data_IF_371879434257
#
_entry.id   IF_371879434257
#
_cell.length_a   1.000
_cell.length_b   1.000
_cell.length_c   1.000
_cell.angle_alpha   90.00
_cell.angle_beta   90.00
_cell.angle_gamma   90.00
#
_symmetry.space_group_name_H-M   'P 1'
#
loop_
_entity.id
_entity.type
_entity.pdbx_description
1 polymer ?
#
# COMPACT_ATOMS: atom_id res chain seq x y z
N UNK A 1 -46.01 -7.07 -19.08
CA UNK A 1 -44.90 -5.92 -19.88
C UNK A 1 -44.58 -5.44 -18.69
N UNK A 2 -45.25 -4.71 -17.70
CA UNK A 2 -45.12 -3.75 -16.83
C UNK A 2 -44.08 -3.79 -15.96
N UNK A 3 -43.60 -5.33 -15.40
CA UNK A 3 -42.32 -5.88 -14.32
C UNK A 3 -41.15 -5.62 -15.38
N UNK A 4 -41.15 -5.89 -16.82
CA UNK A 4 -39.73 -5.77 -17.51
C UNK A 4 -39.44 -4.29 -17.55
N UNK A 5 -40.52 -3.47 -17.55
CA UNK A 5 -40.18 -1.85 -17.94
C UNK A 5 -40.00 -1.30 -16.68
N UNK A 6 -40.18 -1.93 -15.78
CA UNK A 6 -39.78 -1.77 -14.16
C UNK A 6 -38.53 -1.76 -13.88
N UNK A 7 -37.71 -3.20 -14.12
CA UNK A 7 -36.91 -3.82 -13.74
C UNK A 7 -35.67 -3.45 -14.74
N UNK A 8 -36.05 -2.94 -15.82
CA UNK A 8 -35.02 -2.06 -16.79
C UNK A 8 -34.69 -0.76 -16.42
N UNK A 9 -35.56 -0.45 -16.23
CA UNK A 9 -35.84 1.09 -15.34
C UNK A 9 -34.93 1.56 -13.96
N UNK A 10 -34.90 0.35 -12.81
CA UNK A 10 -34.32 -0.06 -11.56
C UNK A 10 -33.20 -0.20 -11.75
N UNK A 11 -33.05 -1.20 -12.50
CA UNK A 11 -31.45 -1.31 -13.13
C UNK A 11 -30.49 -0.14 -13.53
N UNK A 12 -31.04 0.90 -14.66
CA UNK A 12 -30.14 1.80 -15.27
C UNK A 12 -30.02 2.90 -14.10
N UNK A 13 -31.11 3.21 -13.17
CA UNK A 13 -30.80 3.66 -12.18
C UNK A 13 -29.64 3.60 -11.04
N UNK A 14 -29.73 2.41 -10.70
CA UNK A 14 -28.76 1.84 -10.14
C UNK A 14 -27.36 1.81 -10.98
N UNK A 15 -27.07 1.41 -12.08
CA UNK A 15 -26.09 2.14 -12.69
C UNK A 15 -25.20 3.17 -12.80
N UNK A 16 -26.71 4.27 -12.91
CA UNK A 16 -26.23 5.46 -13.08
C UNK A 16 -25.60 6.34 -11.78
N UNK A 17 -25.98 5.40 -10.35
CA UNK A 17 -25.30 5.89 -9.08
C UNK A 17 -24.32 4.69 -8.78
N UNK A 18 -23.83 3.99 -9.89
CA UNK A 18 -22.88 2.73 -9.81
C UNK A 18 -21.43 3.88 -9.73
N UNK A 19 -20.74 4.08 -8.78
CA UNK A 19 -19.70 4.63 -8.41
C UNK A 19 -18.16 4.02 -8.26
N UNK A 20 -18.36 2.68 -8.32
CA UNK A 20 -17.47 1.79 -8.43
C UNK A 20 -15.94 1.70 -8.81
N UNK A 21 -16.81 2.06 -10.29
CA UNK A 21 -15.47 2.36 -11.73
C UNK A 21 -14.55 3.32 -10.84
N UNK A 22 -15.00 5.08 -10.31
CA UNK A 22 -14.45 5.90 -9.77
C UNK A 22 -13.72 5.77 -9.24
N UNK A 23 -14.26 5.07 -7.92
CA UNK A 23 -13.78 4.37 -6.64
C UNK A 23 -12.48 3.29 -6.91
N UNK A 24 -12.90 2.53 -8.36
CA UNK A 24 -11.61 2.03 -8.96
C UNK A 24 -10.05 2.71 -9.27
N UNK A 25 -10.32 3.53 -10.17
CA UNK A 25 -9.43 4.58 -10.60
C UNK A 25 -8.80 4.86 -9.47
N UNK A 26 -9.82 5.83 -8.64
CA UNK A 26 -8.59 6.58 -7.56
C UNK A 26 -8.00 5.82 -6.56
N UNK A 27 -8.38 4.54 -5.93
CA UNK A 27 -7.72 3.27 -5.23
C UNK A 27 -6.40 3.18 -6.20
N UNK A 28 -6.45 2.71 -7.47
CA UNK A 28 -5.80 2.80 -8.61
C UNK A 28 -3.80 3.65 -8.80
N UNK A 29 -4.50 4.79 -8.34
CA UNK A 29 -4.05 6.07 -8.33
C UNK A 29 -3.11 6.11 -6.96
N UNK A 30 -4.11 5.76 -5.87
CA UNK A 30 -3.51 5.84 -4.23
C UNK A 30 -2.69 4.68 -4.71
N UNK A 31 -2.68 3.38 -4.64
CA UNK A 31 -1.36 2.27 -4.98
C UNK A 31 -0.37 2.35 -5.27
N UNK A 32 -0.48 3.43 -6.50
CA UNK A 32 0.98 3.87 -7.33
C UNK A 32 1.50 4.83 -6.65
N UNK A 33 0.96 5.80 -5.63
CA UNK A 33 1.60 6.52 -4.90
C UNK A 33 2.01 6.05 -3.86
N UNK A 34 1.89 5.82 -3.12
CA UNK A 34 1.95 4.62 -1.92
C UNK A 34 3.49 3.74 -2.71
N UNK A 35 3.15 2.98 -3.65
CA UNK A 35 4.13 2.12 -4.09
C UNK A 35 5.60 3.20 -4.66
N UNK A 36 5.75 4.31 -4.96
CA UNK A 36 6.73 5.31 -5.14
C UNK A 36 7.05 5.23 -3.98
N UNK A 37 5.99 6.28 -2.69
CA UNK A 37 6.64 6.78 -1.58
C UNK A 37 7.35 5.47 -0.71
N UNK A 38 6.98 3.92 -0.56
CA UNK A 38 7.29 3.15 -0.02
C UNK A 38 8.73 2.61 -0.80
N UNK A 39 9.20 2.43 -1.99
CA UNK A 39 10.04 3.09 -2.69
C UNK A 39 11.06 3.98 -2.46
N UNK A 40 10.58 4.83 -2.41
CA UNK A 40 11.63 6.14 -1.77
C UNK A 40 12.26 5.77 -0.75
N UNK A 41 11.41 5.38 0.59
CA UNK A 41 11.99 5.10 1.90
C UNK A 41 12.70 4.16 1.80
N UNK A 42 12.78 2.57 1.46
CA UNK A 42 13.27 2.01 1.36
C UNK A 42 14.26 1.28 0.56
N UNK A 43 14.94 2.47 -0.74
CA UNK A 43 15.55 1.85 -1.75
C UNK A 43 16.95 2.36 -0.71
N UNK A 44 18.01 1.06 -1.26
CA UNK A 44 18.64 0.76 -0.77
C UNK A 44 19.60 1.97 -0.17
N UNK A 45 19.42 3.06 -0.81
CA UNK A 45 20.59 4.55 -0.18
C UNK A 45 19.30 5.68 0.46
N UNK A 46 18.48 5.11 0.76
CA UNK A 46 17.24 5.47 1.65
C UNK A 46 17.66 5.58 3.49
N UNK A 47 17.25 6.36 3.90
CA UNK A 47 17.64 7.29 5.31
C UNK A 47 17.17 5.83 6.39
N UNK A 48 15.87 5.55 6.06
CA UNK A 48 15.37 4.22 6.79
C UNK A 48 16.27 3.37 6.53
N UNK A 49 16.10 2.11 5.78
CA UNK A 49 17.23 1.33 5.21
C UNK A 49 18.55 1.37 6.11
N UNK A 50 19.12 2.62 6.19
CA UNK A 50 20.46 2.78 6.01
C UNK A 50 20.59 2.80 7.85
N UNK A 51 19.49 3.36 8.78
CA UNK A 51 19.19 3.33 10.09
C UNK A 51 18.99 1.94 10.69
N UNK A 52 18.38 1.07 9.63
CA UNK A 52 17.92 -0.38 10.17
C UNK A 52 19.25 -0.74 10.65
N UNK A 53 20.00 -0.45 9.38
CA UNK A 53 20.84 -2.17 8.99
C UNK A 53 22.38 -1.37 10.33
N UNK A 54 22.40 0.10 10.89
CA UNK A 54 23.36 0.24 11.30
C UNK A 54 22.65 0.11 13.04
N UNK A 55 21.40 -0.10 13.07
CA UNK A 55 20.70 -0.26 14.27
C UNK A 55 21.04 -2.01 14.78
N UNK A 56 20.92 -2.84 13.51
CA UNK A 56 21.23 -4.37 13.70
C UNK A 56 22.38 -4.51 13.65
N UNK A 57 23.10 -4.09 12.98
CA UNK A 57 25.11 -3.90 12.80
C UNK A 57 25.76 -3.71 14.30
N UNK A 58 25.14 -2.54 15.06
CA UNK A 58 25.28 -2.53 16.42
C UNK A 58 25.03 -3.43 17.12
N UNK A 59 23.49 -4.25 16.80
CA UNK A 59 23.22 -5.27 17.99
C UNK A 59 24.19 -6.57 17.58
N UNK A 60 24.14 -6.74 16.87
CA UNK A 60 25.02 -7.53 16.35
C UNK A 60 26.89 -7.42 16.90
N UNK A 61 26.98 -6.23 16.71
CA UNK A 61 28.57 -5.96 17.36
C UNK A 61 28.89 -5.82 18.88
N UNK A 62 27.45 -5.60 19.47
CA UNK A 62 27.43 -5.76 21.10
C UNK A 62 27.50 -7.15 21.49
N UNK A 63 26.76 -7.96 20.94
CA UNK A 63 26.27 -9.29 21.13
C UNK A 63 27.45 -10.32 21.02
N UNK A 64 28.22 -9.74 20.04
CA UNK A 64 29.56 -10.71 19.55
C UNK A 64 30.97 -10.48 20.54
N UNK A 65 30.94 -8.98 21.04
CA UNK A 65 31.93 -8.45 22.44
C UNK A 65 31.76 -9.19 23.27
N UNK A 66 30.49 -9.53 23.71
CA UNK A 66 29.84 -10.18 25.15
C UNK A 66 29.81 -11.74 24.74
N UNK A 67 30.06 -11.95 23.68
CA UNK A 67 29.94 -13.61 23.31
C UNK A 67 31.82 -13.84 23.32
N UNK A 68 32.32 -13.04 22.75
CA UNK A 68 34.05 -13.43 22.47
C UNK A 68 34.79 -13.16 23.69
N UNK A 69 34.19 -13.15 25.53
CA UNK A 69 34.82 -13.08 26.41
C UNK A 69 35.35 -11.82 27.05
N UNK A 70 35.45 -10.13 26.29
CA UNK A 70 35.85 -8.91 27.18
C UNK A 70 34.42 -8.48 27.52
#
# INVERSE_FOLDING_TARGET
MNKFYCNTMAFLATYKKDERGVTAIEYGLIAVAMAVALTAAFASDGNLMTALNAAFALITTNLTSMTAGT
#
